data_IF_546105079028
#
_entry.id   IF_546105079028
#
_cell.length_a   1.000
_cell.length_b   1.000
_cell.length_c   1.000
_cell.angle_alpha   90.00
_cell.angle_beta   90.00
_cell.angle_gamma   90.00
#
_symmetry.space_group_name_H-M   'P 1'
#
loop_
_entity.id
_entity.type
_entity.pdbx_description
1 polymer ?
#
# COMPACT_ATOMS: atom_id res chain seq x y z
N UNK A 1 -9.75 14.58 22.84
CA UNK A 1 -8.93 13.74 21.97
C UNK A 1 -9.63 13.21 20.39
N UNK A 2 -8.56 13.69 19.56
CA UNK A 2 -8.60 14.39 18.41
C UNK A 2 -10.10 12.84 17.62
N UNK A 3 -9.73 11.38 17.92
CA UNK A 3 -10.78 10.97 17.72
C UNK A 3 -12.04 11.12 18.21
N UNK A 4 -12.44 11.76 19.41
CA UNK A 4 -13.74 12.18 19.95
C UNK A 4 -13.96 13.10 19.52
N UNK A 5 -13.33 13.80 18.26
CA UNK A 5 -13.81 15.50 17.74
C UNK A 5 -14.63 14.67 16.34
N UNK A 6 -13.64 13.76 15.77
CA UNK A 6 -14.92 13.03 14.80
C UNK A 6 -15.91 12.62 14.96
N UNK A 7 -15.98 11.63 15.79
CA UNK A 7 -16.97 11.29 16.47
C UNK A 7 -18.29 11.99 17.15
N UNK A 8 -18.05 13.11 17.46
CA UNK A 8 -18.83 14.50 18.07
C UNK A 8 -19.68 15.59 16.88
N UNK A 9 -18.33 15.59 15.81
CA UNK A 9 -19.09 16.06 14.66
C UNK A 9 -20.78 15.71 13.53
N UNK A 10 -21.02 16.92 12.73
CA UNK A 10 -21.93 16.53 11.96
C UNK A 10 -21.23 15.56 11.17
N UNK A 11 -22.09 14.84 10.43
CA UNK A 11 -21.03 13.67 8.71
C UNK A 11 -20.42 14.84 7.87
N UNK A 12 -21.00 16.15 7.67
CA UNK A 12 -20.10 16.57 7.01
C UNK A 12 -19.37 17.20 7.39
N UNK A 13 -18.80 17.57 8.45
CA UNK A 13 -17.72 18.18 9.32
C UNK A 13 -17.17 16.91 9.45
N UNK A 14 -17.51 15.51 9.85
CA UNK A 14 -16.61 14.70 9.83
C UNK A 14 -15.75 14.01 8.71
N UNK A 15 -16.29 14.25 7.67
CA UNK A 15 -15.79 13.95 5.94
C UNK A 15 -14.97 14.87 5.49
N UNK A 16 -15.53 16.09 6.15
CA UNK A 16 -14.75 17.40 5.19
C UNK A 16 -13.12 17.47 5.97
N UNK A 17 -12.89 17.37 7.26
CA UNK A 17 -11.73 17.20 7.89
C UNK A 17 -11.45 15.44 8.64
N UNK A 18 -11.99 14.81 7.78
CA UNK A 18 -11.25 13.38 7.65
C UNK A 18 -9.67 12.74 7.68
N UNK A 19 -9.46 13.81 6.36
CA UNK A 19 -8.11 13.51 6.22
C UNK A 19 -7.07 13.99 6.87
N UNK A 20 -7.39 14.81 7.91
CA UNK A 20 -6.43 15.30 9.17
C UNK A 20 -6.33 14.88 10.27
N UNK A 21 -7.65 13.96 10.31
CA UNK A 21 -7.17 13.18 11.87
C UNK A 21 -7.05 11.98 11.68
N UNK A 22 -7.55 11.27 10.61
CA UNK A 22 -7.92 9.49 10.44
C UNK A 22 -5.98 9.16 10.18
N UNK A 23 -5.21 9.78 9.49
CA UNK A 23 -3.78 9.47 9.58
C UNK A 23 -3.38 9.24 10.62
N UNK A 24 -3.26 10.07 11.94
CA UNK A 24 -2.74 10.64 13.15
C UNK A 24 -3.19 9.61 14.03
N UNK A 25 -4.83 8.65 14.05
CA UNK A 25 -5.79 8.35 14.75
C UNK A 25 -5.09 6.60 14.34
N UNK A 26 -5.01 6.58 13.26
CA UNK A 26 -4.06 5.13 12.58
C UNK A 26 -2.89 5.08 12.95
N UNK A 27 -2.07 6.17 13.29
CA UNK A 27 -0.29 5.84 13.55
C UNK A 27 -0.60 5.84 15.10
N UNK A 28 -2.03 6.67 15.75
CA UNK A 28 -1.60 6.47 17.62
C UNK A 28 -2.79 5.04 17.51
N UNK A 29 -2.83 4.32 16.75
CA UNK A 29 -3.23 2.96 17.15
C UNK A 29 -1.79 1.89 17.02
N UNK A 30 -0.56 1.96 16.56
CA UNK A 30 0.25 1.90 16.80
C UNK A 30 1.59 2.19 17.23
N UNK A 31 1.16 2.75 18.52
CA UNK A 31 2.17 3.46 19.37
C UNK A 31 2.62 2.66 20.29
N UNK A 32 3.57 3.01 20.58
CA UNK A 32 4.09 1.68 21.80
C UNK A 32 3.65 2.04 22.90
N UNK A 33 2.91 3.19 23.73
CA UNK A 33 2.22 3.37 25.03
C UNK A 33 1.06 2.79 24.77
N UNK A 34 1.06 2.00 25.39
CA UNK A 34 -0.51 1.38 26.07
C UNK A 34 -1.61 1.76 26.08
N UNK A 35 -1.37 2.91 26.93
CA UNK A 35 -2.89 3.96 27.13
C UNK A 35 -3.12 5.14 25.47
N UNK A 36 -1.80 5.28 25.05
CA UNK A 36 -2.26 5.71 23.62
C UNK A 36 -2.74 4.59 22.43
N UNK A 37 -2.11 3.55 22.35
CA UNK A 37 -2.58 2.54 21.35
C UNK A 37 -3.98 2.51 21.88
N UNK A 38 -4.20 1.61 23.26
CA UNK A 38 -5.59 1.77 23.43
C UNK A 38 -7.20 2.86 23.24
N UNK A 39 -6.24 3.93 23.66
CA UNK A 39 -7.24 5.20 23.25
C UNK A 39 -7.84 5.33 21.72
N UNK A 40 -6.40 4.86 21.23
CA UNK A 40 -6.66 5.31 19.63
C UNK A 40 -7.40 4.02 18.88
N UNK A 41 -6.98 2.86 19.42
CA UNK A 41 -8.15 1.42 18.59
C UNK A 41 -9.67 1.78 18.98
N UNK A 42 -9.78 2.33 20.51
CA UNK A 42 -11.17 2.55 21.26
C UNK A 42 -11.84 3.84 20.33
N UNK A 43 -11.36 4.49 19.96
CA UNK A 43 -11.80 5.97 18.94
C UNK A 43 -12.04 5.71 17.72
N UNK A 44 -10.71 4.67 16.76
CA UNK A 44 -11.14 4.35 15.83
C UNK A 44 -12.45 3.58 15.72
N UNK A 45 -12.70 2.66 16.59
CA UNK A 45 -13.99 1.63 16.49
C UNK A 45 -15.02 2.62 16.28
N UNK A 46 -14.82 3.24 17.45
CA UNK A 46 -16.09 4.54 17.44
C UNK A 46 -16.52 5.27 16.46
N UNK A 47 -15.22 5.83 15.90
CA UNK A 47 -15.45 6.66 14.28
C UNK A 47 -16.32 5.74 13.44
N UNK A 48 -15.76 4.26 13.74
CA UNK A 48 -16.49 3.41 12.53
C UNK A 48 -17.81 3.37 12.98
N UNK A 49 -18.10 3.39 14.05
CA UNK A 49 -19.39 3.06 14.29
C UNK A 49 -20.62 3.92 13.67
N UNK A 50 -19.66 5.60 14.17
CA UNK A 50 -20.85 6.42 13.65
C UNK A 50 -20.70 6.91 12.41
N UNK A 51 -19.61 6.86 11.41
CA UNK A 51 -19.85 6.52 10.60
C UNK A 51 -20.64 5.28 9.53
N UNK A 52 -21.00 4.47 10.10
CA UNK A 52 -21.75 3.38 9.38
C UNK A 52 -23.36 3.77 10.09
N UNK A 53 -23.75 4.62 11.18
CA UNK A 53 -24.96 5.42 11.48
C UNK A 53 -25.37 6.27 10.67
N UNK A 54 -24.15 7.41 10.24
CA UNK A 54 -24.50 8.23 9.07
C UNK A 54 -24.69 7.46 7.85
N UNK A 55 -24.28 6.08 7.25
CA UNK A 55 -25.02 5.75 6.34
C UNK A 55 -26.09 5.27 6.19
N UNK A 56 -26.58 4.91 7.36
CA UNK A 56 -28.15 4.12 7.42
C UNK A 56 -28.74 5.60 7.61
N UNK A 57 -28.49 6.89 8.26
CA UNK A 57 -28.79 8.10 8.53
C UNK A 57 -29.51 8.62 6.83
N UNK A 58 -28.73 8.44 6.16
CA UNK A 58 -28.58 8.68 5.01
C UNK A 58 -29.28 8.05 3.87
N UNK A 59 -30.01 6.94 4.88
CA UNK A 59 -30.30 5.80 3.51
C UNK A 59 -29.46 4.90 2.71
N UNK A 60 -28.58 4.92 2.55
CA UNK A 60 -27.27 3.80 2.15
C UNK A 60 -27.42 3.20 2.47
N UNK A 61 -27.60 2.56 4.02
CA UNK A 61 -27.98 1.14 4.30
C UNK A 61 -29.28 0.92 4.76
N UNK A 62 -29.75 -0.09 4.71
CA UNK A 62 -31.29 -0.22 5.22
C UNK A 62 -31.43 -0.28 6.57
N UNK A 63 -30.14 -0.72 7.46
CA UNK A 63 -30.47 -0.71 9.26
C UNK A 63 -28.83 -1.02 9.28
N UNK A 64 -28.22 -0.56 10.53
CA UNK A 64 -27.27 -1.15 11.40
C UNK A 64 -27.17 -2.57 11.24
N UNK A 65 -25.71 -3.02 10.91
CA UNK A 65 -25.63 -3.98 10.84
C UNK A 65 -25.49 -5.19 12.21
N UNK A 66 -25.42 -6.07 12.64
CA UNK A 66 -26.04 -6.60 13.58
C UNK A 66 -24.86 -7.11 14.32
N UNK A 67 -24.08 -7.30 13.39
CA UNK A 67 -22.01 -7.64 13.71
C UNK A 67 -21.60 -6.79 13.92
N UNK A 68 -20.85 -5.93 15.21
CA UNK A 68 -20.87 -4.59 15.64
C UNK A 68 -19.26 -4.34 14.72
N UNK A 69 -18.42 -5.81 14.45
CA UNK A 69 -16.92 -5.39 13.54
C UNK A 69 -17.18 -5.27 12.39
N UNK A 70 -18.51 -5.98 11.70
CA UNK A 70 -18.98 -5.40 10.75
C UNK A 70 -19.13 -3.99 10.48
N UNK A 71 -20.18 -3.88 11.11
CA UNK A 71 -20.19 -2.08 11.32
C UNK A 71 -19.12 -1.36 11.57
N UNK A 72 -18.25 -1.45 12.24
CA UNK A 72 -17.02 -0.75 12.24
C UNK A 72 -16.32 -0.70 11.00
N UNK A 73 -16.26 -1.99 10.51
CA UNK A 73 -15.14 -2.08 9.16
C UNK A 73 -16.41 -1.41 7.78
N UNK A 74 -17.39 -1.70 7.65
CA UNK A 74 -18.39 -0.80 6.71
C UNK A 74 -18.08 1.14 7.21
N UNK A 75 -18.39 1.30 8.23
CA UNK A 75 -17.60 3.00 7.98
C UNK A 75 -16.57 3.15 8.15
N UNK A 76 -15.94 2.51 8.61
CA UNK A 76 -14.15 3.07 8.36
C UNK A 76 -13.71 3.20 6.89
N UNK A 77 -14.53 1.47 6.29
CA UNK A 77 -14.55 2.05 4.60
C UNK A 77 -15.01 3.30 3.97
N UNK A 78 -15.91 3.42 4.59
CA UNK A 78 -16.77 4.82 4.22
C UNK A 78 -15.98 6.13 4.66
N UNK A 79 -15.22 6.13 5.82
CA UNK A 79 -14.26 7.38 6.32
C UNK A 79 -13.20 7.22 5.08
N UNK A 80 -12.46 6.21 4.82
CA UNK A 80 -11.21 6.08 4.43
C UNK A 80 -11.17 6.64 2.98
N UNK A 81 -12.24 6.01 2.34
CA UNK A 81 -13.00 6.38 0.41
C UNK A 81 -13.21 8.00 0.66
N UNK A 82 -13.99 8.56 1.50
CA UNK A 82 -13.90 10.21 1.64
C UNK A 82 -12.75 11.05 1.54
N UNK A 83 -11.64 10.75 2.95
CA UNK A 83 -10.72 11.03 2.89
C UNK A 83 -9.38 10.34 2.11
N UNK A 84 -9.46 9.61 1.50
CA UNK A 84 -8.54 8.69 0.77
C UNK A 84 -6.99 9.35 0.31
N UNK A 85 -7.64 9.93 -1.00
CA UNK A 85 -6.32 11.01 -1.32
C UNK A 85 -4.81 11.20 -0.46
N UNK A 86 -5.89 12.16 0.12
CA UNK A 86 -5.16 13.11 1.35
C UNK A 86 -4.51 12.30 2.65
N UNK A 87 -4.89 11.37 2.73
CA UNK A 87 -4.47 10.66 4.04
C UNK A 87 -3.60 9.14 3.21
N UNK A 88 -3.72 9.26 2.09
CA UNK A 88 -3.05 8.49 1.10
C UNK A 88 -1.15 9.38 1.00
N UNK A 89 -1.67 10.51 0.41
CA UNK A 89 -0.32 10.95 0.59
C UNK A 89 0.11 11.59 1.70
N UNK A 90 -0.27 11.91 2.40
CA UNK A 90 0.33 11.97 4.09
C UNK A 90 1.05 11.00 4.45
N UNK A 91 0.23 9.88 4.88
CA UNK A 91 1.23 8.33 4.82
C UNK A 91 2.54 7.56 4.00
N UNK A 92 2.13 8.18 2.52
CA UNK A 92 3.34 7.91 1.94
C UNK A 92 4.50 8.62 2.31
N UNK A 93 4.39 9.59 2.49
CA UNK A 93 5.03 10.76 3.06
C UNK A 93 6.13 10.65 3.94
N UNK A 94 5.37 9.99 5.12
CA UNK A 94 5.91 9.39 6.48
C UNK A 94 6.36 7.98 6.40
N UNK A 95 6.24 6.98 5.36
CA UNK A 95 7.23 6.07 5.12
C UNK A 95 7.93 6.27 4.24
N UNK A 96 8.48 7.41 3.80
CA UNK A 96 9.64 7.87 3.09
C UNK A 96 10.69 8.32 3.90
N UNK A 97 10.33 8.80 5.47
CA UNK A 97 10.88 9.28 6.19
C UNK A 97 12.18 8.56 6.61
N UNK A 98 13.71 9.57 6.76
CA UNK A 98 14.76 9.46 7.40
C UNK A 98 14.77 8.77 8.81
N UNK A 99 13.94 8.69 9.40
CA UNK A 99 13.46 8.58 10.80
C UNK A 99 13.08 7.25 10.79
N UNK A 100 14.07 6.05 11.05
CA UNK A 100 13.50 4.93 11.23
C UNK A 100 11.90 4.52 11.85
N UNK A 101 11.54 5.01 13.30
CA UNK A 101 10.48 4.58 14.02
C UNK A 101 9.40 5.06 12.84
N UNK A 102 9.62 6.58 12.16
CA UNK A 102 8.77 7.54 11.82
C UNK A 102 8.26 6.47 10.82
N UNK A 103 9.24 5.93 9.71
CA UNK A 103 8.94 4.93 8.53
C UNK A 103 8.45 3.77 8.74
N UNK A 104 8.89 3.27 10.11
CA UNK A 104 7.86 1.99 10.51
C UNK A 104 6.36 2.32 10.70
N UNK A 105 6.47 3.29 11.38
CA UNK A 105 4.72 3.69 11.85
C UNK A 105 3.80 4.33 10.29
N UNK A 106 4.73 5.00 9.70
CA UNK A 106 4.19 5.43 8.54
C UNK A 106 3.75 4.32 7.47
N UNK A 107 4.45 3.34 7.14
CA UNK A 107 4.64 2.00 6.98
C UNK A 107 2.93 1.29 7.07
N UNK A 108 3.56 1.21 8.50
CA UNK A 108 2.42 0.00 9.50
C UNK A 108 1.06 1.10 9.30
N UNK A 109 0.51 2.19 8.99
CA UNK A 109 -0.51 2.96 9.39
C UNK A 109 -1.26 3.42 8.19
N UNK A 110 -0.27 2.99 6.80
CA UNK A 110 -0.37 2.94 5.45
C UNK A 110 -1.07 2.01 4.79
N UNK A 111 -0.58 0.73 5.21
CA UNK A 111 -1.17 -0.49 5.42
C UNK A 111 -2.37 -0.58 6.19
N UNK A 112 -2.66 -0.67 7.11
CA UNK A 112 -3.78 0.07 7.74
C UNK A 112 -4.95 0.37 7.41
N UNK A 113 -4.62 1.65 6.63
CA UNK A 113 -5.21 2.84 5.57
C UNK A 113 -5.75 1.70 4.14
N UNK A 114 -5.09 1.43 3.56
CA UNK A 114 -5.03 0.08 2.14
C UNK A 114 -5.58 -1.18 2.74
N UNK A 115 -6.18 -1.21 4.16
CA UNK A 115 -6.92 -2.52 4.66
C UNK A 115 -8.92 -2.16 4.79
N UNK A 116 -8.51 -0.72 4.79
CA UNK A 116 -10.14 -0.48 4.64
C UNK A 116 -10.52 0.46 3.07
N UNK A 117 -9.18 0.87 2.38
CA UNK A 117 -9.50 1.28 1.05
C UNK A 117 -10.03 0.58 0.26
N UNK A 118 -11.26 1.04 -1.33
CA UNK A 118 -12.07 0.68 -2.04
C UNK A 118 -10.99 -0.02 -3.06
N UNK A 119 -11.57 -0.37 -3.97
CA UNK A 119 -10.62 -1.06 -4.82
C UNK A 119 -10.43 0.09 -6.10
N UNK A 120 -11.53 0.81 -5.99
CA UNK A 120 -11.02 1.91 -6.86
C UNK A 120 -9.70 2.96 -6.20
N UNK A 121 -9.95 2.96 -5.15
CA UNK A 121 -8.97 3.76 -4.36
C UNK A 121 -7.49 3.89 -4.54
N UNK A 122 -7.62 2.28 -4.71
CA UNK A 122 -6.31 1.24 -4.92
C UNK A 122 -5.72 1.47 -5.96
N UNK A 123 -6.93 0.96 -7.43
CA UNK A 123 -6.17 0.91 -8.34
C UNK A 123 -6.01 2.29 -9.05
N UNK A 124 -6.58 3.38 -8.52
CA UNK A 124 -6.19 5.25 -8.68
C UNK A 124 -4.47 5.25 -8.56
N UNK A 125 -4.39 4.40 -6.80
CA UNK A 125 -3.23 5.43 -6.38
C UNK A 125 -1.85 4.50 -6.45
N UNK A 126 -2.22 3.04 -7.07
CA UNK A 126 -1.57 1.65 -7.69
C UNK A 126 -0.40 2.12 -8.05
N UNK A 127 -0.06 3.48 -8.71
CA UNK A 127 1.10 3.48 -9.40
C UNK A 127 2.50 4.16 -8.78
N UNK A 128 1.61 5.56 -7.68
CA UNK A 128 1.80 6.29 -6.94
C UNK A 128 2.57 5.02 -5.51
N UNK A 129 1.80 4.42 -4.56
CA UNK A 129 2.08 3.22 -3.94
C UNK A 129 3.15 2.46 -4.44
N UNK A 130 3.46 2.09 -5.49
CA UNK A 130 4.17 1.58 -6.05
C UNK A 130 6.24 1.84 -5.70
N UNK A 131 5.64 3.23 -6.68
CA UNK A 131 6.78 4.18 -6.63
C UNK A 131 7.30 3.96 -4.88
N UNK A 132 6.50 4.28 -3.84
CA UNK A 132 6.50 4.63 -2.56
C UNK A 132 7.42 3.33 -2.10
N UNK A 133 7.19 1.96 -2.31
CA UNK A 133 7.55 1.06 -1.56
C UNK A 133 8.17 0.38 -2.34
N UNK A 134 8.99 0.46 -3.73
CA UNK A 134 10.38 0.53 -4.24
C UNK A 134 11.68 1.68 -4.09
N UNK A 135 11.09 2.91 -3.34
CA UNK A 135 11.90 3.65 -2.74
C UNK A 135 12.37 3.44 -1.31
N UNK A 136 11.11 3.31 -0.76
CA UNK A 136 11.22 2.91 1.15
C UNK A 136 12.96 1.43 0.80
N UNK A 137 11.89 0.17 -0.15
CA UNK A 137 12.41 -0.80 -0.12
C UNK A 137 14.29 -0.97 -0.53
N UNK A 138 14.40 0.29 -1.66
CA UNK A 138 15.46 0.21 -2.16
C UNK A 138 16.87 1.20 -1.07
N UNK A 139 16.21 2.32 -0.22
CA UNK A 139 16.32 2.48 1.10
C UNK A 139 16.45 1.77 2.18
N UNK A 140 16.02 1.30 2.33
CA UNK A 140 16.08 -0.20 3.55
C UNK A 140 17.61 -1.52 3.56
N UNK A 141 18.17 -1.17 2.69
CA UNK A 141 19.79 -1.88 2.74
C UNK A 141 20.02 -2.44 4.02
N UNK A 142 19.80 -3.12 4.29
CA UNK A 142 19.78 -4.18 6.38
C UNK A 142 19.21 -4.09 7.43
N UNK A 143 17.68 -3.62 6.61
CA UNK A 143 16.25 -3.40 7.58
C UNK A 143 15.19 -4.51 7.40
N UNK A 144 15.26 -5.61 7.64
CA UNK A 144 14.84 -6.64 7.24
C UNK A 144 13.28 -6.51 7.48
N UNK A 145 13.23 -5.52 9.40
CA UNK A 145 11.01 -5.47 9.28
C UNK A 145 11.01 -4.45 8.84
N UNK A 146 11.82 -3.39 7.96
CA UNK A 146 11.16 -2.12 7.06
C UNK A 146 10.50 -3.18 5.38
N UNK A 147 11.70 -4.47 4.93
CA UNK A 147 11.27 -4.95 3.90
C UNK A 147 10.28 -5.87 3.59
N UNK A 148 10.01 -6.38 5.20
CA UNK A 148 9.20 -7.11 5.63
C UNK A 148 7.38 -6.67 5.56
N UNK A 149 7.48 -5.39 5.96
CA UNK A 149 6.91 -4.04 6.18
C UNK A 149 6.31 -4.39 4.64
N UNK A 150 7.17 -3.69 3.93
CA UNK A 150 6.93 -3.35 2.40
C UNK A 150 5.84 -4.51 1.78
N UNK A 151 6.81 -5.51 1.47
CA UNK A 151 6.34 -7.17 1.42
C UNK A 151 4.56 -7.17 1.75
N UNK A 152 4.67 -7.26 2.95
CA UNK A 152 2.95 -7.26 3.75
C UNK A 152 2.02 -6.27 2.71
N UNK A 153 2.85 -5.08 2.02
CA UNK A 153 1.86 -3.77 1.65
C UNK A 153 1.73 -4.49 0.18
N UNK A 154 2.99 -4.91 -0.11
CA UNK A 154 2.87 -5.48 -1.91
C UNK A 154 1.95 -6.46 -1.78
N UNK A 155 1.60 -7.34 -0.33
CA UNK A 155 0.54 -8.32 -0.43
C UNK A 155 -0.53 -8.05 -0.18
N UNK A 156 -1.21 -7.14 0.39
CA UNK A 156 -2.46 -6.53 0.51
C UNK A 156 -3.10 -6.15 -0.90
N UNK A 157 -2.06 -5.34 -1.43
CA UNK A 157 -2.36 -4.74 -2.91
C UNK A 157 -2.71 -6.06 -3.57
N UNK A 158 -2.14 -6.86 -3.81
CA UNK A 158 -2.83 -8.28 -4.73
C UNK A 158 -3.92 -8.49 -4.28
N UNK A 159 -4.12 -9.11 -3.14
CA UNK A 159 -5.11 -9.52 -2.30
C UNK A 159 -6.21 -9.06 -2.81
N UNK A 160 -6.48 -7.59 -2.64
CA UNK A 160 -7.23 -6.62 -2.77
C UNK A 160 -7.65 -5.95 -4.12
N UNK A 161 -6.65 -5.92 -4.82
CA UNK A 161 -6.91 -5.67 -6.52
C UNK A 161 -7.59 -6.78 -7.26
N UNK A 162 -8.55 -6.14 -7.98
CA UNK A 162 -8.80 -7.38 -9.01
C UNK A 162 -8.48 -8.10 -9.47
N UNK A 163 -7.12 -8.04 -10.00
CA UNK A 163 -6.56 -8.79 -10.95
C UNK A 163 -4.69 -8.26 -10.23
N UNK A 164 -4.32 -9.58 -10.10
CA UNK A 164 -2.68 -9.04 -10.01
C UNK A 164 -1.96 -8.71 -11.08
N UNK A 165 -2.83 -8.64 -11.87
CA UNK A 165 -1.90 -8.02 -13.30
C UNK A 165 -1.53 -6.56 -13.48
N UNK A 166 -2.83 -5.90 -12.40
CA UNK A 166 -2.73 -4.10 -12.19
C UNK A 166 -1.04 -3.87 -11.49
N UNK A 167 -1.00 -4.72 -10.33
CA UNK A 167 0.50 -4.54 -9.63
C UNK A 167 1.59 -5.03 -11.00
N UNK A 168 1.39 -5.80 -11.12
CA UNK A 168 2.49 -6.84 -12.10
C UNK A 168 2.74 -5.20 -13.47
N UNK A 169 1.30 -4.76 -13.87
CA UNK A 169 1.67 -3.82 -14.78
C UNK A 169 2.44 -2.25 -14.15
N UNK A 170 1.75 -1.85 -12.78
CA UNK A 170 2.72 -1.09 -12.36
C UNK A 170 3.93 -1.29 -11.99
N UNK A 171 4.54 -2.23 -12.05
CA UNK A 171 5.99 -2.93 -11.48
C UNK A 171 6.74 -3.08 -12.82
N UNK A 172 6.12 -3.63 -13.68
CA UNK A 172 7.02 -3.97 -14.84
C UNK A 172 7.20 -2.61 -15.70
N UNK A 173 6.28 -1.58 -15.46
CA UNK A 173 6.26 -0.22 -16.24
C UNK A 173 7.67 0.94 -16.00
N UNK A 174 8.02 0.07 -14.60
CA UNK A 174 9.60 0.66 -13.88
C UNK A 174 10.91 0.45 -14.83
N UNK A 175 10.56 -0.77 -15.76
CA UNK A 175 11.47 -1.04 -16.08
C UNK A 175 11.85 -0.62 -17.96
N UNK A 176 11.25 -0.22 -18.28
CA UNK A 176 10.73 1.10 -19.62
C UNK A 176 12.18 1.71 -19.42
N UNK A 177 13.11 1.66 -21.00
CA UNK A 177 14.14 2.20 -21.02
C UNK A 177 14.04 3.72 -20.95
N UNK A 178 12.89 4.27 -21.12
CA UNK A 178 12.73 6.03 -21.28
C UNK A 178 12.60 6.09 -19.46
N UNK A 179 12.04 5.68 -18.91
CA UNK A 179 12.07 5.92 -17.42
C UNK A 179 13.61 5.62 -16.76
N UNK A 180 14.27 4.69 -16.80
CA UNK A 180 15.60 4.20 -16.02
C UNK A 180 16.44 5.08 -16.71
N UNK A 181 16.10 5.34 -17.98
CA UNK A 181 17.42 6.94 -18.31
C UNK A 181 17.34 7.80 -17.79
N UNK A 182 15.29 8.59 -17.47
CA UNK A 182 15.62 9.39 -16.62
C UNK A 182 15.34 9.58 -15.19
N UNK A 183 15.83 8.33 -15.03
CA UNK A 183 15.49 8.11 -13.60
C UNK A 183 14.35 8.49 -12.68
N UNK A 184 13.25 8.11 -13.64
CA UNK A 184 12.22 8.94 -13.53
C UNK A 184 11.61 8.49 -12.40
N UNK A 185 11.37 7.32 -11.90
CA UNK A 185 11.09 6.67 -10.06
C UNK A 185 11.91 7.44 -9.19
N UNK A 186 13.01 8.36 -9.21
CA UNK A 186 13.71 8.52 -8.19
C UNK A 186 14.54 8.23 -7.40
N UNK A 187 15.08 7.01 -8.27
CA UNK A 187 16.35 6.40 -7.41
C UNK A 187 17.05 6.18 -9.07
N UNK A 188 18.11 5.99 -8.58
CA UNK A 188 19.35 5.22 -9.89
C UNK A 188 18.58 3.52 -10.65
N UNK A 189 19.21 3.92 -11.96
CA UNK A 189 18.30 3.02 -12.59
C UNK A 189 18.64 1.39 -11.94
N UNK A 190 19.54 1.32 -11.14
CA UNK A 190 20.23 -0.08 -11.28
C UNK A 190 19.68 -0.45 -9.77
N UNK A 191 19.39 0.65 -8.88
CA UNK A 191 18.53 0.23 -7.78
C UNK A 191 17.18 -0.20 -8.02
N UNK A 192 16.68 0.66 -9.12
CA UNK A 192 15.49 0.55 -9.39
C UNK A 192 15.00 -1.30 -9.99
N UNK A 193 16.36 -1.53 -11.03
CA UNK A 193 16.19 -2.76 -11.86
C UNK A 193 16.51 -3.57 -10.80
N UNK A 194 17.26 -4.08 -9.96
CA UNK A 194 17.49 -4.65 -8.77
C UNK A 194 16.33 -5.02 -7.77
N UNK A 195 15.26 -3.34 -7.80
CA UNK A 195 14.69 -3.84 -6.82
C UNK A 195 12.61 -4.40 -7.13
N UNK A 196 12.83 -4.02 -8.38
CA UNK A 196 11.80 -4.74 -9.33
C UNK A 196 12.21 -6.32 -9.81
N UNK A 197 13.04 -6.61 -9.60
CA UNK A 197 13.46 -8.21 -9.79
C UNK A 197 13.34 -8.98 -8.77
N UNK A 198 13.42 -8.42 -7.55
CA UNK A 198 12.90 -8.78 -6.39
C UNK A 198 11.65 -8.90 -5.34
N UNK A 199 10.97 -7.83 -6.01
CA UNK A 199 9.33 -7.51 -6.40
C UNK A 199 8.81 -9.14 -6.81
N UNK A 200 9.28 -8.79 -8.16
CA UNK A 200 8.44 -9.46 -9.18
C UNK A 200 8.99 -11.40 -8.40
N UNK A 201 10.19 -11.92 -7.98
CA UNK A 201 10.40 -12.90 -7.39
C UNK A 201 9.78 -13.44 -6.38
N UNK A 202 9.46 -12.31 -5.32
CA UNK A 202 8.38 -12.40 -4.21
C UNK A 202 6.84 -13.07 -4.87
N UNK A 203 6.59 -12.13 -5.47
CA UNK A 203 5.16 -11.97 -5.87
C UNK A 203 4.73 -13.48 -6.44
N UNK A 204 5.85 -13.78 -7.29
CA UNK A 204 4.92 -15.04 -8.25
C UNK A 204 5.70 -16.28 -7.32
N UNK A 205 6.41 -15.95 -6.87
CA UNK A 205 6.33 -17.35 -5.15
C UNK A 205 4.83 -17.21 -4.50
N UNK A 206 3.77 -16.56 -4.93
CA UNK A 206 3.03 -16.26 -4.12
C UNK A 206 1.01 -16.16 -5.00
N UNK A 207 1.80 -16.00 -6.46
CA UNK A 207 0.58 -16.40 -7.61
C UNK A 207 0.44 -16.75 -8.39
N UNK A 208 -0.39 -17.38 -9.09
CA UNK A 208 -0.39 -18.19 -10.29
C UNK A 208 -0.76 -17.20 -11.46
N UNK A 209 0.04 -17.09 -12.49
CA UNK A 209 -0.04 -16.71 -13.67
C UNK A 209 -0.79 -17.51 -14.49
N UNK A 210 -1.19 -16.62 -15.58
CA UNK A 210 -1.66 -17.30 -16.83
C UNK A 210 -0.46 -17.64 -17.64
N UNK A 211 -0.76 -18.35 -18.26
CA UNK A 211 0.38 -18.51 -19.78
C UNK A 211 0.84 -16.80 -20.02
N UNK A 212 -0.44 -15.99 -20.36
CA UNK A 212 -0.06 -14.94 -21.34
C UNK A 212 0.49 -13.70 -20.66
N UNK A 213 0.14 -14.19 -19.00
CA UNK A 213 1.02 -12.66 -18.18
C UNK A 213 2.42 -13.59 -18.04
N UNK A 214 2.60 -14.58 -17.58
CA UNK A 214 4.08 -15.07 -17.93
C UNK A 214 4.89 -14.25 -19.07
N UNK A 215 4.05 -14.79 -20.14
CA UNK A 215 5.10 -14.13 -21.65
C UNK A 215 5.35 -12.79 -21.17
N UNK A 216 4.03 -12.01 -21.26
CA UNK A 216 4.44 -10.44 -21.07
C UNK A 216 5.59 -9.72 -20.20
N UNK A 217 5.56 -10.54 -18.50
CA UNK A 217 6.80 -10.62 -17.71
C UNK A 217 7.89 -11.05 -18.17
N UNK A 218 7.85 -12.10 -18.80
CA UNK A 218 9.15 -12.42 -20.13
C UNK A 218 9.57 -11.52 -20.57
N UNK A 219 8.39 -11.10 -21.77
CA UNK A 219 9.17 -10.55 -22.70
C UNK A 219 9.65 -8.89 -21.92
N UNK A 220 9.54 -8.38 -21.17
CA UNK A 220 10.15 -7.09 -20.11
C UNK A 220 11.25 -7.69 -19.38
N UNK A 221 11.38 -8.80 -18.80
CA UNK A 221 12.83 -9.21 -17.54
C UNK A 221 13.68 -9.62 -18.68
N UNK A 222 13.37 -9.90 -20.03
CA UNK A 222 14.12 -10.25 -20.89
C UNK A 222 14.82 -9.30 -21.61
N UNK A 223 14.26 -8.21 -21.92
CA UNK A 223 15.28 -7.29 -22.45
C UNK A 223 16.58 -6.97 -22.52
N UNK A 224 17.46 -6.78 -23.79
CA UNK A 224 18.34 -6.92 -23.53
C UNK A 224 19.68 -5.60 -22.71
N UNK A 225 18.83 -3.92 -22.84
CA UNK A 225 19.10 -3.39 -22.34
C UNK A 225 19.19 -3.31 -20.57
N UNK A 226 18.08 -4.34 -20.03
CA UNK A 226 18.54 -4.27 -18.90
C UNK A 226 19.78 -4.82 -18.36
N UNK A 227 20.90 -5.58 -19.14
CA UNK A 227 22.05 -6.02 -18.53
C UNK A 227 23.14 -4.11 -17.96
N UNK A 228 22.46 -3.24 -18.57
CA UNK A 228 23.37 -2.46 -18.88
C UNK A 228 23.40 -1.84 -17.05
N UNK A 229 22.22 -1.86 -16.79
CA UNK A 229 22.01 -2.01 -15.38
C UNK A 229 22.04 -2.63 -14.24
N UNK A 230 22.29 -4.04 -14.15
CA UNK A 230 22.50 -5.02 -13.56
C UNK A 230 24.35 -5.03 -12.68
N UNK A 231 23.88 -5.50 -11.61
CA UNK A 231 25.31 -6.29 -11.30
C UNK A 231 25.18 -8.34 -11.22
N UNK A 232 26.49 -8.45 -11.04
CA UNK A 232 26.38 -9.97 -10.94
C UNK A 232 24.97 -10.74 -9.86
N UNK A 233 25.00 -10.34 -9.07
CA UNK A 233 23.99 -10.52 -8.03
C UNK A 233 22.14 -10.35 -8.80
N UNK A 234 22.08 -9.23 -8.88
CA UNK A 234 21.08 -8.75 -9.83
C UNK A 234 20.80 -10.11 -11.47
N UNK A 235 21.78 -10.23 -12.15
CA UNK A 235 21.80 -10.99 -13.21
C UNK A 235 21.63 -12.56 -12.73
N UNK A 236 21.94 -12.96 -11.80
CA UNK A 236 21.57 -14.02 -11.28
C UNK A 236 20.24 -14.34 -10.59
N UNK A 237 19.98 -13.42 -9.90
CA UNK A 237 18.04 -13.34 -9.30
C UNK A 237 17.20 -13.44 -10.91
N UNK A 238 17.67 -12.40 -11.76
CA UNK A 238 17.10 -12.65 -12.70
C UNK A 238 17.05 -13.84 -13.71
N UNK A 239 18.11 -14.69 -13.61
CA UNK A 239 18.21 -15.86 -14.49
C UNK A 239 17.41 -16.82 -13.20
N UNK A 240 17.31 -17.13 -12.14
CA UNK A 240 16.33 -17.58 -11.32
C UNK A 240 14.99 -16.98 -11.40
N UNK A 241 14.68 -15.86 -11.73
CA UNK A 241 13.56 -15.23 -11.87
C UNK A 241 12.67 -15.91 -13.32
N UNK A 242 13.31 -15.68 -14.64
CA UNK A 242 13.42 -16.38 -15.82
C UNK A 242 13.29 -17.93 -15.94
N UNK A 243 14.11 -18.59 -15.16
CA UNK A 243 13.64 -20.25 -14.76
C UNK A 243 12.52 -20.53 -14.35
N UNK A 244 11.91 -19.96 -13.19
CA UNK A 244 10.04 -20.33 -12.62
C UNK A 244 9.77 -19.57 -13.79
N UNK A 245 9.35 -18.88 -14.42
CA UNK A 245 8.74 -18.37 -15.24
C UNK A 245 8.64 -19.24 -16.46
N UNK A 246 9.33 -19.75 -16.67
CA UNK A 246 9.26 -20.70 -17.95
C UNK A 246 8.82 -22.43 -17.66
N UNK A 247 8.91 -22.52 -16.00
CA UNK A 247 8.12 -23.86 -15.77
C UNK A 247 6.89 -23.54 -15.33
N UNK A 248 6.33 -22.38 -14.90
CA UNK A 248 4.76 -21.90 -14.50
C UNK A 248 3.98 -21.66 -15.43
#
# INVERSE_FOLDING_TARGET
MLGKLLCEWDPRSRYQYGELILPVILSGTLNELPTVQTTCKNSLSKVGLSCTQDLVGAGVLDAFPADEKEAEKIGLQHLVHMCYDKSAVYLIEQSTSFVQIRQETGLRSLKLLLEYATVDDLVRSIRKLMQCLLRVFATAENQTDIQEQVYAILMLLIDRLPSPEICLEALTLKLDRKRLVNEADGLPSDMTVRTVILFLERILTLINLSESETKRILSIVEKPYLKDYMNAETIEKKQQLVYSLHKA
#
